data_IF_622058376037
#
_entry.id   IF_622058376037
#
_cell.length_a   1.000
_cell.length_b   1.000
_cell.length_c   1.000
_cell.angle_alpha   90.00
_cell.angle_beta   90.00
_cell.angle_gamma   90.00
#
_symmetry.space_group_name_H-M   'P 1'
#
loop_
_entity.id
_entity.type
_entity.pdbx_description
1 polymer ?
#
# COMPACT_ATOMS: atom_id res chain seq x y z
N UNK A 1 9.58 -29.85 -21.11
CA UNK A 1 10.76 -29.76 -21.81
C UNK A 1 10.96 -28.05 -22.59
N UNK A 2 11.39 -27.39 -22.50
CA UNK A 2 12.26 -25.83 -23.16
C UNK A 2 12.98 -26.43 -23.97
N UNK A 3 12.14 -26.50 -25.40
CA UNK A 3 13.44 -25.98 -26.50
C UNK A 3 14.06 -24.91 -26.54
N UNK A 4 15.35 -25.72 -26.65
CA UNK A 4 16.40 -24.58 -26.61
C UNK A 4 16.18 -23.49 -28.14
N UNK A 5 15.48 -22.72 -28.46
CA UNK A 5 15.41 -21.63 -29.23
C UNK A 5 16.89 -20.82 -28.86
N UNK A 6 17.29 -20.53 -30.30
CA UNK A 6 18.05 -19.40 -30.24
C UNK A 6 18.09 -18.38 -29.64
N UNK A 7 18.69 -17.39 -28.79
CA UNK A 7 17.60 -16.39 -28.29
C UNK A 7 17.58 -15.04 -29.03
N UNK A 8 17.70 -14.84 -30.47
CA UNK A 8 17.04 -13.69 -31.76
C UNK A 8 15.85 -15.07 -32.11
N UNK A 9 15.70 -16.16 -32.44
CA UNK A 9 14.38 -16.48 -32.84
C UNK A 9 13.07 -15.90 -31.38
N UNK A 10 13.54 -15.98 -30.01
CA UNK A 10 12.95 -15.76 -29.22
C UNK A 10 12.46 -14.57 -28.56
N UNK A 11 13.42 -13.08 -29.34
CA UNK A 11 12.96 -12.32 -29.25
C UNK A 11 12.15 -11.58 -30.20
N UNK A 12 12.05 -11.93 -31.63
CA UNK A 12 11.37 -11.66 -32.88
C UNK A 12 9.71 -12.36 -32.79
N UNK A 13 9.91 -13.95 -32.02
CA UNK A 13 8.51 -14.63 -31.38
C UNK A 13 7.74 -13.58 -30.46
N UNK A 14 8.52 -13.19 -29.34
CA UNK A 14 8.04 -11.93 -27.86
C UNK A 14 7.40 -11.11 -29.25
N UNK A 15 8.33 -10.15 -29.82
CA UNK A 15 7.24 -8.96 -30.64
C UNK A 15 6.63 -9.13 -31.49
N UNK A 16 6.49 -10.44 -32.35
CA UNK A 16 5.34 -10.83 -32.98
C UNK A 16 4.08 -10.92 -32.06
N UNK A 17 4.20 -11.92 -31.03
CA UNK A 17 3.21 -12.17 -30.04
C UNK A 17 2.47 -10.41 -29.34
N UNK A 18 3.43 -9.70 -29.01
CA UNK A 18 3.15 -8.59 -28.41
C UNK A 18 2.33 -8.02 -29.43
N UNK A 19 2.78 -7.85 -30.68
CA UNK A 19 1.81 -7.04 -31.43
C UNK A 19 0.59 -8.00 -32.32
N UNK A 20 0.52 -9.09 -31.81
CA UNK A 20 -1.15 -9.76 -31.95
C UNK A 20 -1.63 -9.65 -31.07
N UNK A 21 -1.32 -9.24 -29.98
CA UNK A 21 -2.20 -8.67 -28.42
C UNK A 21 -2.68 -7.73 -28.81
N UNK A 22 -1.47 -6.59 -28.51
CA UNK A 22 -2.24 -5.54 -29.20
C UNK A 22 -3.30 -5.14 -30.18
N UNK A 23 -2.90 -5.95 -31.80
CA UNK A 23 -3.83 -5.87 -32.76
C UNK A 23 -5.54 -6.52 -32.27
N UNK A 24 -5.29 -7.41 -31.34
CA UNK A 24 -6.39 -8.09 -30.89
C UNK A 24 -7.39 -7.22 -29.82
N UNK A 25 -6.27 -6.71 -28.77
CA UNK A 25 -7.29 -5.53 -27.83
C UNK A 25 -7.58 -4.29 -28.51
N UNK A 26 -7.32 -3.73 -29.81
CA UNK A 26 -7.75 -2.86 -30.68
C UNK A 26 -8.79 -3.08 -31.68
N UNK A 27 -8.45 -4.57 -32.22
CA UNK A 27 -9.71 -5.12 -32.57
C UNK A 27 -10.94 -5.58 -31.68
N UNK A 28 -10.94 -6.05 -30.48
CA UNK A 28 -11.94 -6.17 -29.68
C UNK A 28 -12.21 -4.79 -28.96
N UNK A 29 -12.18 -3.89 -29.23
CA UNK A 29 -12.57 -2.26 -28.74
C UNK A 29 -13.45 -1.88 -30.01
N UNK A 30 -12.39 -2.33 -31.10
CA UNK A 30 -13.45 -1.47 -32.36
C UNK A 30 -14.73 -2.34 -32.61
N UNK A 31 -14.63 -3.43 -32.07
CA UNK A 31 -16.27 -4.64 -31.89
C UNK A 31 -16.83 -3.54 -31.49
N UNK A 32 -16.52 -3.56 -30.02
CA UNK A 32 -17.40 -3.44 -29.08
C UNK A 32 -17.84 -2.18 -29.15
N UNK A 33 -17.51 -1.09 -29.65
CA UNK A 33 -17.77 0.45 -30.11
C UNK A 33 -18.89 0.05 -30.98
N UNK A 34 -18.60 -0.55 -32.29
CA UNK A 34 -19.25 -0.73 -33.01
C UNK A 34 -20.77 -1.37 -32.67
N UNK A 35 -20.42 -2.38 -31.87
CA UNK A 35 -21.47 -2.74 -31.05
C UNK A 35 -22.83 -2.09 -30.29
N UNK A 36 -22.54 -0.89 -29.24
CA UNK A 36 -22.66 0.03 -28.80
C UNK A 36 -21.76 1.43 -28.80
N UNK A 37 -22.98 1.96 -29.94
CA UNK A 37 -22.08 3.29 -30.47
C UNK A 37 -22.07 4.31 -28.84
N UNK A 38 -22.65 4.18 -28.03
CA UNK A 38 -22.72 5.22 -26.90
C UNK A 38 -21.49 4.73 -26.48
N UNK A 39 -20.38 4.26 -27.05
CA UNK A 39 -19.52 3.75 -26.05
C UNK A 39 -18.29 5.04 -26.86
N UNK A 40 -18.64 5.98 -27.62
CA UNK A 40 -17.77 6.57 -28.42
C UNK A 40 -17.95 7.79 -27.56
N UNK A 41 -18.69 8.04 -26.92
CA UNK A 41 -19.35 9.44 -25.98
C UNK A 41 -18.11 9.14 -24.56
N UNK A 42 -16.94 9.22 -24.87
CA UNK A 42 -16.05 8.67 -24.00
C UNK A 42 -16.05 10.00 -22.31
N UNK A 43 -16.07 11.09 -22.92
CA UNK A 43 -16.46 12.08 -22.12
C UNK A 43 -17.33 12.14 -21.53
N UNK A 44 -18.35 11.60 -21.58
CA UNK A 44 -19.66 11.98 -21.07
C UNK A 44 -19.61 10.61 -20.21
N UNK A 45 -19.92 9.59 -20.35
CA UNK A 45 -19.09 8.17 -19.91
C UNK A 45 -18.52 8.56 -18.38
N UNK A 46 -17.00 9.33 -19.19
CA UNK A 46 -16.26 9.92 -17.91
C UNK A 46 -16.95 10.55 -16.88
N UNK A 47 -17.76 11.71 -17.17
CA UNK A 47 -18.53 12.72 -16.68
C UNK A 47 -19.64 11.90 -15.31
N UNK A 48 -20.42 11.25 -16.10
CA UNK A 48 -21.30 10.42 -15.37
C UNK A 48 -20.69 9.54 -14.28
N UNK A 49 -19.74 8.36 -14.83
CA UNK A 49 -19.30 7.77 -13.64
C UNK A 49 -18.27 8.63 -12.76
N UNK A 50 -17.77 9.51 -12.97
CA UNK A 50 -17.21 10.40 -11.56
C UNK A 50 -18.55 11.36 -11.02
N UNK A 51 -19.64 11.87 -11.60
CA UNK A 51 -20.90 12.22 -10.66
C UNK A 51 -21.11 11.24 -10.00
N UNK A 52 -21.79 10.57 -10.26
CA UNK A 52 -22.28 8.80 -10.03
C UNK A 52 -21.33 7.95 -9.05
N UNK A 53 -19.91 8.29 -9.13
CA UNK A 53 -19.12 8.25 -7.39
C UNK A 53 -19.32 9.14 -6.37
N UNK A 54 -19.10 10.43 -6.97
CA UNK A 54 -19.31 11.39 -6.00
C UNK A 54 -20.56 11.39 -5.29
N UNK A 55 -21.65 10.87 -6.03
CA UNK A 55 -22.81 10.82 -5.42
C UNK A 55 -23.16 9.84 -4.31
N UNK A 56 -22.46 8.53 -4.48
CA UNK A 56 -22.43 7.53 -3.51
C UNK A 56 -21.38 7.71 -2.87
N UNK A 57 -20.33 8.68 -2.65
CA UNK A 57 -19.67 8.83 -1.89
C UNK A 57 -20.24 9.28 -0.36
N UNK A 58 -20.98 10.16 -1.19
CA UNK A 58 -21.82 11.69 -0.25
C UNK A 58 -23.23 10.47 0.52
N UNK A 59 -23.81 9.81 -0.52
CA UNK A 59 -25.04 9.18 0.02
C UNK A 59 -24.73 7.99 0.76
N UNK A 60 -23.69 7.34 0.82
CA UNK A 60 -23.45 6.39 1.92
C UNK A 60 -22.46 7.10 3.48
N UNK A 61 -22.02 8.04 3.00
CA UNK A 61 -21.31 9.04 4.19
C UNK A 61 -22.80 9.13 5.04
N UNK A 62 -23.36 9.93 4.15
CA UNK A 62 -24.72 10.32 4.63
C UNK A 62 -25.53 9.63 5.87
N UNK A 63 -25.57 8.22 4.97
CA UNK A 63 -26.24 6.72 5.44
C UNK A 63 -25.60 6.28 6.66
N UNK A 64 -24.32 6.51 7.02
CA UNK A 64 -23.74 6.33 7.92
C UNK A 64 -23.76 7.71 9.30
N UNK A 65 -23.79 8.72 8.69
CA UNK A 65 -23.80 9.51 10.07
C UNK A 65 -25.64 9.68 10.66
N UNK A 66 -26.46 9.06 9.20
CA UNK A 66 -27.29 9.37 9.98
C UNK A 66 -28.02 8.06 10.74
N UNK A 67 -26.95 6.87 11.30
CA UNK A 67 -26.98 5.65 11.58
C UNK A 67 -27.73 4.54 11.25
N UNK A 68 -28.14 4.93 9.39
CA UNK A 68 -28.61 3.85 9.22
C UNK A 68 -28.05 2.86 8.09
N UNK A 69 -26.36 2.97 8.10
CA UNK A 69 -25.29 1.65 7.46
C UNK A 69 -24.69 1.37 8.92
N UNK A 70 -23.94 0.43 9.32
CA UNK A 70 -22.71 0.47 10.59
C UNK A 70 -21.28 1.13 9.48
N UNK A 71 -20.87 1.05 10.42
CA UNK A 71 -18.97 1.70 10.38
C UNK A 71 -18.28 0.51 9.23
N UNK A 72 -18.61 -0.77 8.75
CA UNK A 72 -18.18 -1.56 7.88
C UNK A 72 -18.64 -1.65 6.74
N UNK A 73 -19.87 -1.49 6.51
CA UNK A 73 -20.44 -1.77 5.47
C UNK A 73 -20.16 -0.40 4.27
N UNK A 74 -20.42 1.02 5.43
CA UNK A 74 -19.60 2.36 5.02
C UNK A 74 -18.35 2.13 4.07
N UNK A 75 -17.19 1.35 5.42
CA UNK A 75 -15.71 1.24 4.82
C UNK A 75 -15.69 0.73 3.22
N UNK A 76 -16.47 -0.56 3.29
CA UNK A 76 -16.46 -1.18 2.14
C UNK A 76 -17.20 -0.76 1.05
N UNK A 77 -18.29 -0.41 0.94
CA UNK A 77 -19.27 0.35 -0.10
C UNK A 77 -18.37 1.97 -0.74
N UNK A 78 -17.79 2.47 0.13
CA UNK A 78 -16.63 3.83 0.15
C UNK A 78 -15.80 3.16 -0.73
N UNK A 79 -14.67 2.20 -0.21
CA UNK A 79 -13.79 1.51 -1.11
C UNK A 79 -14.52 1.37 -2.38
N UNK A 80 -15.06 0.22 -2.71
CA UNK A 80 -15.60 0.25 -3.60
C UNK A 80 -15.58 1.22 -5.07
N UNK A 81 -16.21 2.09 -4.24
CA UNK A 81 -16.75 3.57 -5.08
C UNK A 81 -15.02 4.44 -5.16
N UNK A 82 -14.45 3.93 -4.77
CA UNK A 82 -12.83 4.84 -4.65
C UNK A 82 -12.28 4.47 -5.47
N UNK A 83 -12.26 2.96 -5.69
CA UNK A 83 -11.86 1.92 -6.56
C UNK A 83 -12.15 2.48 -8.16
N UNK A 84 -13.66 2.78 -8.04
CA UNK A 84 -13.94 3.50 -9.50
C UNK A 84 -13.29 4.76 -9.99
N UNK A 85 -13.19 5.52 -9.01
CA UNK A 85 -12.45 6.74 -9.39
C UNK A 85 -11.10 6.55 -9.13
N UNK A 86 -10.67 5.19 -8.88
CA UNK A 86 -8.99 5.10 -9.28
C UNK A 86 -8.89 4.71 -10.75
N UNK A 87 -10.11 3.97 -11.31
CA UNK A 87 -9.82 3.69 -12.48
C UNK A 87 -9.86 4.66 -13.72
N UNK A 88 -10.29 5.73 -13.01
CA UNK A 88 -11.02 7.07 -13.47
C UNK A 88 -9.69 7.93 -13.73
N UNK A 89 -9.28 8.18 -13.10
CA UNK A 89 -8.32 8.99 -12.60
C UNK A 89 -6.82 8.55 -13.44
N UNK A 90 -6.40 6.94 -13.31
CA UNK A 90 -5.66 6.65 -14.31
C UNK A 90 -5.49 6.60 -15.74
N UNK A 91 -7.21 6.81 -16.20
CA UNK A 91 -7.51 6.74 -17.90
C UNK A 91 -7.08 8.23 -17.90
N UNK A 92 -7.62 9.45 -16.95
CA UNK A 92 -7.50 10.89 -17.02
C UNK A 92 -5.49 10.89 -17.11
N UNK A 93 -5.19 10.45 -16.51
CA UNK A 93 -3.80 10.24 -16.23
C UNK A 93 -3.06 10.09 -17.61
N UNK A 94 -3.21 9.43 -18.41
CA UNK A 94 -2.94 9.17 -20.03
C UNK A 94 -4.00 9.97 -20.80
N UNK A 95 -4.29 10.83 -20.58
CA UNK A 95 -5.39 11.30 -21.54
C UNK A 95 -6.70 11.38 -22.29
N UNK A 96 -6.97 10.28 -21.50
CA UNK A 96 -7.94 9.70 -22.46
C UNK A 96 -9.47 10.14 -22.95
N UNK A 97 -9.82 11.42 -21.53
CA UNK A 97 -11.16 12.18 -21.35
C UNK A 97 -10.24 13.43 -21.11
N UNK A 98 -11.68 14.01 -22.42
CA UNK A 98 -11.97 15.81 -22.46
C UNK A 98 -10.05 16.04 -22.52
N UNK A 99 -9.59 15.80 -23.75
CA UNK A 99 -8.33 15.91 -24.41
C UNK A 99 -8.15 17.27 -25.16
N UNK A 100 -9.47 18.25 -25.29
CA UNK A 100 -9.51 19.51 -25.27
C UNK A 100 -9.37 20.61 -24.23
N UNK A 101 -9.76 20.22 -23.20
CA UNK A 101 -10.38 20.65 -22.01
C UNK A 101 -9.68 20.70 -20.82
N UNK A 102 -7.93 21.00 -20.70
CA UNK A 102 -7.24 20.54 -19.39
C UNK A 102 -8.22 21.03 -18.19
N UNK A 103 -7.98 21.96 -18.20
CA UNK A 103 -9.15 22.38 -16.94
C UNK A 103 -10.13 21.54 -16.58
N UNK A 104 -10.60 21.00 -17.21
CA UNK A 104 -12.33 20.22 -16.82
C UNK A 104 -11.26 18.66 -16.00
N UNK A 105 -10.19 18.65 -16.63
CA UNK A 105 -9.11 17.57 -16.11
C UNK A 105 -8.21 17.95 -14.71
N UNK A 106 -8.22 18.67 -14.68
CA UNK A 106 -7.46 19.39 -13.26
C UNK A 106 -8.41 19.95 -12.62
N UNK A 107 -9.88 20.24 -12.70
CA UNK A 107 -10.88 20.02 -12.06
C UNK A 107 -11.37 18.65 -11.08
N UNK A 108 -11.21 17.68 -12.18
CA UNK A 108 -11.53 16.50 -11.69
C UNK A 108 -9.99 15.49 -10.53
N UNK A 109 -8.87 16.24 -11.03
CA UNK A 109 -7.93 15.62 -10.12
C UNK A 109 -7.49 16.20 -9.04
N UNK A 110 -8.20 17.58 -8.69
CA UNK A 110 -8.36 18.17 -7.58
C UNK A 110 -9.53 17.45 -6.57
N UNK A 111 -10.48 16.88 -7.26
CA UNK A 111 -11.68 16.31 -6.65
C UNK A 111 -11.14 14.77 -6.27
N UNK A 112 -10.52 14.20 -7.23
CA UNK A 112 -9.93 12.99 -6.59
C UNK A 112 -8.95 13.09 -5.83
N UNK A 113 -8.33 13.96 -5.65
CA UNK A 113 -7.27 14.20 -4.54
C UNK A 113 -7.33 13.98 -3.48
N UNK A 114 -8.51 14.84 -3.75
CA UNK A 114 -8.82 15.08 -1.83
C UNK A 114 -9.62 13.84 -1.33
N UNK A 115 -10.31 13.30 -2.58
CA UNK A 115 -11.19 12.33 -1.95
C UNK A 115 -10.47 10.91 -1.67
N UNK A 116 -9.12 10.61 -2.07
CA UNK A 116 -8.28 9.62 -2.75
C UNK A 116 -7.29 9.96 -0.79
N UNK A 117 -6.97 10.77 -0.73
CA UNK A 117 -5.69 11.03 0.50
C UNK A 117 -4.34 10.41 0.10
N UNK A 118 -3.98 10.28 -1.76
CA UNK A 118 -3.26 9.77 -1.92
C UNK A 118 -2.20 10.71 -2.42
N UNK A 119 -0.98 10.00 -3.28
CA UNK A 119 0.30 10.76 -4.06
C UNK A 119 -0.84 12.20 -5.27
N UNK A 120 -0.42 13.00 -5.35
CA UNK A 120 -1.10 14.24 -5.99
C UNK A 120 -1.26 13.37 -7.37
N UNK A 121 -2.31 13.65 -8.42
CA UNK A 121 -2.56 13.14 -9.89
C UNK A 121 -1.49 13.93 -10.84
N UNK A 122 -1.25 14.93 -10.22
CA UNK A 122 0.30 15.41 -11.22
C UNK A 122 0.90 15.40 -11.00
N UNK A 123 1.48 14.70 -10.21
CA UNK A 123 2.90 14.27 -9.83
C UNK A 123 2.78 12.81 -10.61
N UNK A 124 1.93 11.99 -9.63
CA UNK A 124 2.00 10.56 -10.37
C UNK A 124 1.28 10.22 -11.74
N UNK A 125 0.74 11.76 -12.58
CA UNK A 125 0.82 11.36 -13.83
C UNK A 125 1.99 11.29 -14.65
N UNK A 126 3.57 11.77 -14.05
CA UNK A 126 4.89 11.88 -14.61
C UNK A 126 5.10 11.07 -14.59
N UNK A 127 5.24 9.99 -12.98
CA UNK A 127 5.62 9.14 -12.49
C UNK A 127 5.04 7.79 -13.29
N UNK A 128 3.87 8.01 -13.98
CA UNK A 128 2.96 6.58 -14.18
C UNK A 128 3.15 6.99 -16.00
N UNK A 129 3.43 7.34 -16.76
CA UNK A 129 3.85 7.85 -17.65
C UNK A 129 5.28 7.15 -18.17
N UNK A 130 6.45 7.23 -17.24
CA UNK A 130 7.43 6.57 -17.43
C UNK A 130 7.69 5.45 -16.98
N UNK A 131 6.45 4.90 -15.53
CA UNK A 131 6.59 3.35 -15.58
C UNK A 131 5.87 2.70 -16.68
N UNK A 132 5.40 3.03 -17.73
CA UNK A 132 4.86 2.41 -18.99
C UNK A 132 5.89 2.13 -19.95
N UNK A 133 7.17 3.19 -19.92
CA UNK A 133 8.57 2.80 -20.59
C UNK A 133 9.55 2.19 -19.75
N UNK A 134 9.44 2.30 -18.50
CA UNK A 134 10.61 1.50 -17.55
C UNK A 134 9.99 0.52 -16.76
N UNK A 135 8.85 0.03 -16.33
CA UNK A 135 8.47 -0.81 -16.27
C UNK A 135 9.03 -2.01 -15.63
N UNK A 136 8.92 -2.50 -14.47
CA UNK A 136 10.11 -3.85 -14.12
C UNK A 136 11.66 -3.40 -14.53
N UNK A 137 12.17 -2.13 -14.12
CA UNK A 137 13.32 -1.37 -14.58
C UNK A 137 13.72 -0.81 -13.39
N UNK A 138 14.85 -1.02 -12.85
CA UNK A 138 15.72 -0.51 -11.62
C UNK A 138 15.08 1.24 -11.40
N UNK A 139 15.11 1.81 -12.22
CA UNK A 139 14.58 3.06 -12.41
C UNK A 139 13.47 3.01 -12.20
N UNK A 140 11.81 2.72 -12.03
CA UNK A 140 11.19 2.47 -12.58
C UNK A 140 10.54 2.93 -10.97
N UNK A 141 10.00 4.28 -10.30
CA UNK A 141 9.95 5.19 -9.38
C UNK A 141 8.28 4.78 -8.71
N UNK A 142 7.84 4.81 -9.41
CA UNK A 142 6.23 4.17 -9.37
C UNK A 142 6.11 2.89 -9.10
N UNK A 143 6.69 1.84 -9.04
CA UNK A 143 6.50 0.38 -8.65
C UNK A 143 7.30 0.95 -7.38
N UNK A 144 8.51 1.74 -7.37
CA UNK A 144 9.09 1.49 -5.88
C UNK A 144 8.59 1.96 -4.77
N UNK A 145 7.99 3.04 -5.61
CA UNK A 145 7.16 4.18 -4.49
C UNK A 145 5.86 3.14 -3.81
N UNK A 146 5.08 1.86 -4.66
CA UNK A 146 4.53 1.06 -4.14
C UNK A 146 5.25 -0.27 -3.23
N UNK A 147 6.43 -0.14 -3.52
CA UNK A 147 7.48 -1.71 -2.72
C UNK A 147 8.01 -2.42 -3.71
N UNK A 148 7.48 -2.75 -4.85
CA UNK A 148 7.52 -3.44 -5.63
C UNK A 148 9.35 -3.60 -6.15
N UNK A 149 9.63 -1.80 -6.36
CA UNK A 149 11.22 -1.90 -6.39
C UNK A 149 12.23 -2.25 -5.46
N UNK A 150 11.55 -2.31 -4.29
CA UNK A 150 12.71 -2.56 -2.91
C UNK A 150 12.87 -3.59 -3.08
N UNK A 151 14.11 -3.79 -2.19
CA UNK A 151 14.13 -5.14 -1.74
C UNK A 151 13.59 -5.75 -0.46
N UNK A 152 13.14 -7.05 -0.42
CA UNK A 152 12.10 -7.89 0.55
C UNK A 152 12.56 -7.03 1.92
N UNK A 153 12.17 -6.33 2.43
CA UNK A 153 12.57 -6.09 3.66
C UNK A 153 11.69 -5.13 4.78
N UNK A 154 11.90 -4.50 5.31
CA UNK A 154 10.98 -4.26 6.41
C UNK A 154 10.48 -3.04 6.13
N UNK A 155 11.16 -2.05 5.03
CA UNK A 155 10.75 -0.84 4.29
C UNK A 155 9.42 -1.29 3.26
N UNK A 156 10.07 -2.24 2.37
CA UNK A 156 8.67 -2.92 1.90
C UNK A 156 7.36 -3.04 2.51
N UNK A 157 7.50 -3.73 3.72
CA UNK A 157 6.26 -4.33 4.40
C UNK A 157 5.43 -2.90 4.72
N UNK A 158 6.52 -1.82 5.86
CA UNK A 158 5.97 -0.25 6.09
C UNK A 158 4.91 0.22 4.61
N UNK A 159 6.06 0.61 3.28
CA UNK A 159 4.86 0.98 2.67
C UNK A 159 3.82 0.58 2.08
N UNK A 160 3.77 -1.11 2.01
CA UNK A 160 2.56 -1.88 1.90
C UNK A 160 1.67 -2.19 3.11
N UNK A 161 2.12 -1.35 4.50
CA UNK A 161 1.15 -1.98 5.44
C UNK A 161 0.40 -0.29 5.55
N UNK A 162 1.06 0.36 5.77
CA UNK A 162 0.44 1.86 5.69
C UNK A 162 -0.06 2.99 4.81
N UNK A 163 -1.41 3.58 5.82
CA UNK A 163 -2.04 4.57 5.95
C UNK A 163 -2.20 4.95 7.57
N UNK A 164 -2.85 3.82 8.62
CA UNK A 164 -3.36 3.67 9.96
C UNK A 164 -3.56 2.07 10.70
N UNK A 165 -2.43 2.22 10.74
CA UNK A 165 -1.85 1.08 11.98
C UNK A 165 -2.62 1.61 12.99
N UNK A 166 -2.43 3.17 13.69
CA UNK A 166 -3.07 3.28 15.13
C UNK A 166 -4.42 3.60 15.02
N UNK A 167 -4.79 3.13 14.04
CA UNK A 167 -6.38 3.52 14.30
C UNK A 167 -7.32 2.05 14.71
N UNK A 168 -6.94 1.32 14.53
CA UNK A 168 -6.98 -0.21 15.15
C UNK A 168 -6.88 -0.18 16.70
N UNK A 169 -6.17 0.67 17.36
CA UNK A 169 -5.98 0.93 18.64
C UNK A 169 -6.52 1.91 19.17
N UNK A 170 -7.88 2.75 18.81
CA UNK A 170 -8.33 3.28 18.80
C UNK A 170 -9.77 3.19 19.80
N UNK A 171 -10.03 2.30 19.97
CA UNK A 171 -11.36 1.61 20.68
C UNK A 171 -10.99 1.09 22.10
N UNK A 172 -9.42 1.07 21.75
CA UNK A 172 -8.66 0.53 23.37
C UNK A 172 -8.18 1.95 23.97
N UNK A 173 -7.53 2.65 23.54
CA UNK A 173 -7.41 4.24 24.00
C UNK A 173 -8.54 4.98 24.47
N UNK A 174 -10.15 4.61 24.03
CA UNK A 174 -11.25 4.96 24.90
C UNK A 174 -11.51 5.33 25.66
N UNK A 175 -11.17 4.08 26.59
CA UNK A 175 -10.96 4.25 27.78
C UNK A 175 -10.40 5.02 28.69
N UNK A 176 -8.74 5.33 28.43
CA UNK A 176 -7.69 6.52 29.22
C UNK A 176 -8.12 7.93 28.71
N UNK A 177 -8.51 8.27 28.04
CA UNK A 177 -8.84 9.83 28.01
C UNK A 177 -9.81 10.54 27.65
N UNK A 178 -10.57 9.90 29.15
CA UNK A 178 -11.83 10.81 29.49
C UNK A 178 -11.19 11.87 30.50
N UNK A 179 -9.85 12.52 30.78
CA UNK A 179 -8.77 13.38 31.23
C UNK A 179 -9.04 14.63 30.40
N UNK A 180 -8.90 14.58 29.25
CA UNK A 180 -8.87 15.54 27.83
C UNK A 180 -9.72 16.45 27.64
N UNK A 181 -10.25 17.88 28.03
CA UNK A 181 -11.42 17.94 27.87
C UNK A 181 -11.77 18.81 26.22
N UNK A 182 -10.43 18.54 25.56
CA UNK A 182 -9.83 18.74 24.23
C UNK A 182 -10.99 17.46 23.23
N UNK A 183 -10.95 16.51 23.31
CA UNK A 183 -10.30 15.34 22.79
C UNK A 183 -12.17 15.10 22.37
N UNK A 184 -13.06 14.87 23.41
CA UNK A 184 -14.32 14.21 23.12
C UNK A 184 -15.48 15.61 22.13
N UNK A 185 -14.78 16.74 22.18
CA UNK A 185 -15.30 17.54 21.16
C UNK A 185 -15.18 17.47 19.59
N UNK A 186 -13.92 16.70 19.06
CA UNK A 186 -12.94 16.52 18.14
C UNK A 186 -13.44 15.05 17.78
N UNK A 187 -13.63 14.20 18.91
CA UNK A 187 -13.96 12.83 18.27
C UNK A 187 -15.10 12.55 17.16
N UNK A 188 -16.66 13.05 17.91
CA UNK A 188 -17.16 12.45 16.55
C UNK A 188 -17.16 13.48 14.73
N UNK A 189 -15.82 13.95 14.92
CA UNK A 189 -15.63 14.28 13.48
C UNK A 189 -14.60 13.56 12.76
N UNK A 190 -13.66 13.24 13.56
CA UNK A 190 -12.56 12.66 13.83
C UNK A 190 -12.77 11.19 13.34
N UNK A 191 -14.40 10.74 13.98
CA UNK A 191 -14.65 9.15 13.61
C UNK A 191 -15.32 9.24 12.32
N UNK A 192 -15.67 10.36 12.47
CA UNK A 192 -16.93 10.07 10.48
C UNK A 192 -15.52 10.26 9.41
N UNK A 193 -14.51 11.01 9.56
CA UNK A 193 -13.70 11.28 8.22
C UNK A 193 -12.62 10.04 8.83
N UNK A 194 -12.28 9.20 9.91
CA UNK A 194 -12.28 7.75 9.81
C UNK A 194 -12.98 7.09 8.86
N UNK A 195 -14.05 6.82 9.26
CA UNK A 195 -14.62 5.55 8.62
C UNK A 195 -15.32 6.33 7.24
N UNK A 196 -15.75 7.85 7.04
CA UNK A 196 -16.20 7.60 5.32
C UNK A 196 -15.01 7.87 4.54
N UNK A 197 -13.85 8.80 4.90
CA UNK A 197 -12.56 8.92 4.18
C UNK A 197 -11.51 7.81 4.09
N UNK A 198 -10.87 7.95 5.47
CA UNK A 198 -9.43 7.56 5.79
C UNK A 198 -9.47 5.69 5.48
N UNK A 199 -10.50 4.99 6.40
CA UNK A 199 -10.73 3.59 6.02
C UNK A 199 -11.03 2.97 4.65
N UNK A 200 -12.00 3.36 4.09
CA UNK A 200 -12.19 3.57 2.60
C UNK A 200 -10.97 2.69 1.38
N UNK A 201 -9.93 4.30 1.92
CA UNK A 201 -8.66 4.45 0.80
C UNK A 201 -7.60 3.60 1.66
N UNK A 202 -7.46 3.22 2.88
CA UNK A 202 -6.65 2.04 3.62
C UNK A 202 -7.08 0.94 2.22
N UNK A 203 -8.38 0.67 2.45
CA UNK A 203 -8.71 -0.93 2.17
C UNK A 203 -8.62 -0.70 0.97
N UNK A 204 -8.98 0.05 0.04
CA UNK A 204 -8.85 0.49 -1.41
C UNK A 204 -7.12 0.23 -1.44
N UNK A 205 -6.15 0.84 -1.24
CA UNK A 205 -5.03 0.99 -1.54
C UNK A 205 -4.14 -0.19 -1.14
N UNK A 206 -4.55 -0.88 -0.21
CA UNK A 206 -4.35 -2.78 0.72
C UNK A 206 -4.20 -3.02 -1.01
N UNK A 207 -5.28 -3.47 -1.37
CA UNK A 207 -5.80 -4.44 -2.30
C UNK A 207 -5.15 -4.67 -3.56
N UNK A 208 -5.22 -2.42 -4.04
CA UNK A 208 -4.36 -2.25 -5.30
C UNK A 208 -2.77 -2.76 -4.85
N UNK A 209 -2.38 -2.32 -4.08
CA UNK A 209 -0.63 -2.93 -3.83
C UNK A 209 -0.52 -4.00 -3.98
N UNK A 210 -1.36 -4.89 -2.72
CA UNK A 210 -1.40 -6.55 -3.01
C UNK A 210 -1.59 -6.63 -4.60
N UNK A 211 -2.38 -6.25 -5.43
CA UNK A 211 -3.07 -7.28 -6.79
C UNK A 211 -1.49 -6.44 -7.66
N UNK A 212 -1.32 -5.43 -7.76
CA UNK A 212 -0.12 -4.83 -8.29
C UNK A 212 1.19 -5.05 -7.92
N UNK A 213 1.46 -6.00 -6.75
CA UNK A 213 2.68 -6.24 -6.30
C UNK A 213 2.52 -7.84 -6.91
N UNK A 214 1.73 -8.13 -7.02
CA UNK A 214 1.74 -9.70 -7.57
C UNK A 214 1.50 -9.77 -9.07
N UNK A 215 1.20 -8.65 -9.50
CA UNK A 215 1.07 -8.93 -11.11
C UNK A 215 2.42 -8.14 -11.78
N UNK A 216 2.79 -7.27 -11.19
CA UNK A 216 4.22 -6.72 -11.99
C UNK A 216 5.43 -7.46 -11.85
N UNK A 217 6.68 -8.01 -12.74
CA UNK A 217 7.61 -8.46 -12.94
C UNK A 217 8.74 -7.64 -12.59
N UNK A 218 9.23 -7.50 -11.56
CA UNK A 218 10.46 -6.82 -11.75
C UNK A 218 12.48 -6.98 -11.65
N UNK A 219 13.29 -6.62 -12.57
CA UNK A 219 14.96 -6.86 -12.26
C UNK A 219 15.06 -7.36 -13.91
N UNK A 220 15.47 -8.58 -14.56
CA UNK A 220 15.87 -8.86 -15.45
C UNK A 220 14.75 -9.13 -16.43
N UNK A 221 14.65 -8.22 -16.94
CA UNK A 221 13.15 -8.10 -17.84
C UNK A 221 13.71 -6.95 -19.06
N UNK A 222 13.74 -7.58 -20.24
CA UNK A 222 14.36 -6.96 -21.66
C UNK A 222 13.74 -5.54 -21.19
N UNK A 223 14.41 -4.50 -22.27
CA UNK A 223 14.33 -3.05 -21.96
C UNK A 223 12.92 -3.23 -23.50
N UNK A 224 12.24 -2.37 -23.24
CA UNK A 224 11.44 -2.16 -24.40
C UNK A 224 10.24 -3.46 -24.67
N UNK A 225 10.30 -3.92 -23.46
CA UNK A 225 8.95 -5.23 -24.01
C UNK A 225 8.22 -5.20 -23.00
N UNK A 226 6.91 -4.96 -23.33
CA UNK A 226 5.70 -4.89 -22.47
C UNK A 226 5.48 -6.69 -22.00
N UNK A 227 5.80 -7.14 -22.85
CA UNK A 227 5.17 -9.00 -22.65
C UNK A 227 5.81 -9.50 -21.21
N UNK A 228 6.72 -9.31 -20.65
CA UNK A 228 7.62 -9.78 -19.46
C UNK A 228 7.04 -8.95 -18.02
N UNK A 229 6.47 -7.38 -18.52
CA UNK A 229 6.57 -7.00 -17.62
C UNK A 229 5.30 -7.21 -16.52
N UNK A 230 4.60 -7.79 -16.44
CA UNK A 230 2.55 -7.98 -16.35
C UNK A 230 2.52 -9.19 -16.19
N UNK A 231 1.36 -9.69 -15.52
CA UNK A 231 0.72 -11.31 -15.78
C UNK A 231 -0.57 -10.55 -15.32
N UNK A 232 -1.23 -12.17 -15.75
CA UNK A 232 -2.96 -11.45 -15.43
C UNK A 232 -3.46 -12.83 -13.87
N UNK A 233 -4.07 -11.72 -13.40
CA UNK A 233 -4.72 -12.34 -11.78
C UNK A 233 -6.00 -12.29 -12.12
N UNK A 234 -5.93 -13.33 -12.33
CA UNK A 234 -7.86 -13.39 -12.38
C UNK A 234 -8.07 -14.64 -11.49
N UNK A 235 -7.77 -15.51 -10.00
CA UNK A 235 -8.20 -16.58 -9.74
C UNK A 235 -9.16 -16.66 -8.62
N UNK A 236 -10.05 -16.90 -8.75
CA UNK A 236 -11.02 -16.58 -7.79
C UNK A 236 -10.76 -16.29 -6.18
N UNK A 237 -10.04 -16.98 -5.42
CA UNK A 237 -9.03 -16.24 -4.42
C UNK A 237 -8.87 -14.75 -4.09
N UNK A 238 -8.36 -14.15 -5.16
CA UNK A 238 -8.23 -12.62 -4.99
C UNK A 238 -9.04 -11.75 -5.38
N UNK A 239 -10.70 -12.46 -5.43
CA UNK A 239 -12.01 -11.79 -5.56
C UNK A 239 -11.97 -11.19 -4.80
N UNK A 240 -11.81 -11.03 -3.02
CA UNK A 240 -12.08 -10.12 -2.07
C UNK A 240 -11.03 -8.48 -2.49
N UNK A 241 -9.63 -9.21 -2.78
CA UNK A 241 -9.40 -7.75 -3.07
C UNK A 241 -9.38 -7.14 -4.64
N UNK A 242 -9.68 -7.94 -5.51
CA UNK A 242 -10.17 -7.65 -7.04
C UNK A 242 -11.71 -6.55 -6.55
N UNK A 243 -12.23 -6.69 -5.74
CA UNK A 243 -13.39 -6.34 -5.52
C UNK A 243 -13.24 -4.51 -5.04
N UNK A 244 -12.05 -4.08 -4.29
CA UNK A 244 -11.47 -2.88 -3.99
C UNK A 244 -10.49 -2.29 -4.89
N UNK A 245 -10.16 -3.14 -6.16
CA UNK A 245 -9.61 -2.50 -7.01
C UNK A 245 -10.05 -2.68 -8.23
N UNK A 246 -11.06 -2.71 -8.25
CA UNK A 246 -11.94 -2.73 -9.43
C UNK A 246 -11.20 -3.72 -10.51
N UNK A 247 -11.30 -5.13 -10.29
CA UNK A 247 -10.66 -6.25 -10.95
C UNK A 247 -9.08 -5.80 -11.83
N UNK A 248 -8.52 -4.81 -11.08
CA UNK A 248 -7.09 -4.28 -12.10
C UNK A 248 -6.30 -5.57 -12.11
N UNK A 249 -6.04 -6.08 -11.34
CA UNK A 249 -5.30 -7.64 -11.27
C UNK A 249 -5.49 -8.24 -12.30
N UNK A 250 -6.78 -8.53 -12.93
CA UNK A 250 -7.05 -9.21 -14.22
C UNK A 250 -6.96 -8.22 -15.37
N UNK A 251 -6.95 -7.10 -15.32
CA UNK A 251 -7.35 -6.17 -16.51
C UNK A 251 -5.84 -5.12 -16.91
N UNK A 252 -5.20 -5.20 -15.63
CA UNK A 252 -4.12 -3.96 -16.26
C UNK A 252 -2.88 -4.26 -16.92
N UNK A 253 -2.65 -5.45 -17.46
CA UNK A 253 -1.52 -5.70 -18.18
C UNK A 253 -2.30 -5.52 -20.15
N UNK A 254 -3.98 -5.63 -19.89
CA UNK A 254 -4.17 -5.34 -21.05
C UNK A 254 -3.70 -3.45 -21.60
N UNK A 255 -3.62 -2.71 -19.97
CA UNK A 255 -3.58 -1.49 -20.17
C UNK A 255 -2.09 -1.29 -20.21
N UNK A 256 -0.92 -2.32 -20.30
CA UNK A 256 -0.07 -1.77 -20.64
C UNK A 256 0.58 -2.21 -22.47
N UNK A 257 -0.05 -2.87 -22.83
CA UNK A 257 -0.49 -3.51 -24.02
C UNK A 257 -0.89 -2.32 -24.85
N UNK A 258 -1.55 -1.47 -24.48
CA UNK A 258 -3.04 -0.53 -24.93
C UNK A 258 -3.13 0.70 -24.20
N UNK A 259 -2.42 1.51 -23.48
CA UNK A 259 -2.65 2.69 -22.54
C UNK A 259 -4.42 3.18 -22.70
N UNK A 260 -4.34 3.55 -24.00
CA UNK A 260 -5.11 4.72 -24.76
C UNK A 260 -6.62 3.57 -24.49
N UNK A 261 -6.72 2.70 -23.97
CA UNK A 261 -8.16 1.90 -23.88
C UNK A 261 -8.81 1.87 -22.80
N UNK A 262 -10.02 2.76 -22.64
CA UNK A 262 -10.76 2.93 -21.32
C UNK A 262 -10.71 1.81 -20.26
N UNK A 263 -10.67 2.08 -19.29
CA UNK A 263 -10.83 0.79 -18.30
C UNK A 263 -12.20 -0.09 -18.19
N UNK A 264 -13.50 0.49 -18.58
CA UNK A 264 -14.61 -0.06 -18.43
C UNK A 264 -14.52 -0.67 -20.01
N UNK A 265 -13.95 -0.46 -20.77
CA UNK A 265 -13.54 -0.90 -22.52
C UNK A 265 -12.81 -2.45 -21.84
N UNK A 266 -11.87 -1.87 -21.50
CA UNK A 266 -10.96 -3.07 -20.72
C UNK A 266 -11.86 -4.30 -19.91
N UNK A 267 -12.70 -4.03 -19.48
CA UNK A 267 -13.58 -4.86 -18.65
C UNK A 267 -14.45 -5.67 -19.85
N UNK A 268 -15.00 -5.17 -20.69
CA UNK A 268 -15.63 -5.46 -21.80
C UNK A 268 -15.06 -6.59 -22.63
N UNK A 269 -13.60 -6.55 -23.25
CA UNK A 269 -12.86 -6.60 -23.74
C UNK A 269 -12.41 -7.92 -23.26
N UNK A 270 -11.88 -8.38 -21.76
CA UNK A 270 -11.32 -8.97 -20.86
C UNK A 270 -11.08 -10.14 -21.54
N UNK A 271 -12.43 -11.03 -21.63
CA UNK A 271 -12.50 -12.32 -21.58
C UNK A 271 -12.34 -13.04 -23.12
N UNK A 272 -12.47 -11.79 -24.17
CA UNK A 272 -11.67 -12.33 -25.13
C UNK A 272 -10.06 -12.18 -25.36
N UNK A 273 -9.52 -10.82 -24.99
CA UNK A 273 -8.27 -10.57 -24.97
C UNK A 273 -7.79 -11.53 -23.80
N UNK A 274 -7.59 -11.90 -22.83
CA UNK A 274 -7.35 -13.20 -21.81
C UNK A 274 -6.62 -13.99 -22.56
N UNK A 275 -7.89 -15.10 -23.26
CA UNK A 275 -7.82 -16.10 -24.15
C UNK A 275 -6.99 -16.29 -25.40
N UNK A 276 -6.52 -14.61 -25.84
CA UNK A 276 -5.77 -14.65 -27.36
C UNK A 276 -4.06 -14.42 -26.41
N UNK A 277 -4.01 -13.97 -25.10
CA UNK A 277 -2.67 -13.41 -24.08
C UNK A 277 -2.47 -14.98 -23.82
N UNK A 278 -2.93 -15.52 -23.79
CA UNK A 278 -2.75 -16.77 -22.59
C UNK A 278 -2.19 -17.83 -23.86
N UNK A 279 -2.90 -18.07 -24.67
CA UNK A 279 -2.13 -18.88 -26.23
C UNK A 279 -1.00 -18.34 -26.49
N UNK A 280 -0.89 -16.99 -26.68
CA UNK A 280 0.17 -16.46 -26.58
C UNK A 280 1.80 -16.48 -26.13
N UNK A 281 1.31 -17.07 -24.92
CA UNK A 281 2.77 -17.57 -23.82
C UNK A 281 2.31 -16.77 -22.65
N UNK A 282 1.56 -15.81 -22.76
CA UNK A 282 1.35 -14.47 -21.13
C UNK A 282 0.91 -15.29 -20.31
N UNK A 283 1.83 -15.56 -19.01
CA UNK A 283 1.76 -15.60 -17.69
C UNK A 283 0.12 -15.30 -17.11
N UNK A 284 -0.60 -16.47 -16.71
CA UNK A 284 -1.51 -16.31 -16.22
C UNK A 284 -1.93 -16.70 -14.59
N UNK A 285 -1.96 -16.07 -13.55
CA UNK A 285 -1.73 -16.68 -12.72
C UNK A 285 -0.71 -17.82 -11.99
N UNK A 286 0.60 -17.12 -12.56
CA UNK A 286 1.84 -17.24 -12.15
C UNK A 286 2.27 -16.73 -10.33
N UNK A 287 1.36 -17.73 -9.69
CA UNK A 287 2.11 -17.10 -8.49
C UNK A 287 3.08 -18.11 -7.48
N UNK A 288 4.13 -18.19 -8.83
CA UNK A 288 5.78 -18.21 -8.01
C UNK A 288 5.97 -17.14 -7.06
N UNK A 289 5.58 -18.03 -5.41
CA UNK A 289 6.21 -17.67 -3.93
C UNK A 289 5.53 -16.32 -3.74
N UNK A 290 4.50 -15.86 -4.32
CA UNK A 290 3.81 -14.50 -3.33
C UNK A 290 3.00 -15.02 -2.26
N UNK A 291 3.51 -15.69 -1.57
CA UNK A 291 2.82 -16.06 -0.49
C UNK A 291 3.71 -15.73 0.65
N UNK A 292 4.67 -14.42 0.41
CA UNK A 292 5.56 -13.85 1.17
C UNK A 292 4.24 -13.04 2.07
N UNK A 293 2.92 -12.79 1.44
CA UNK A 293 2.62 -11.53 2.22
C UNK A 293 2.05 -12.14 3.66
N UNK A 294 1.25 -13.53 3.07
CA UNK A 294 0.66 -14.68 4.27
C UNK A 294 1.58 -15.49 5.05
N UNK A 295 3.20 -15.29 4.81
CA UNK A 295 4.40 -15.60 5.61
C UNK A 295 4.63 -14.75 6.41
N UNK A 296 3.96 -13.24 5.81
CA UNK A 296 4.64 -11.96 6.55
C UNK A 296 3.91 -11.79 7.78
N UNK A 297 2.12 -11.98 7.06
CA UNK A 297 1.18 -12.05 8.14
C UNK A 297 1.43 -12.76 9.28
N UNK A 298 1.91 -14.31 8.82
CA UNK A 298 2.40 -15.77 9.49
C UNK A 298 3.55 -15.46 10.73
N UNK A 299 4.44 -14.50 10.50
CA UNK A 299 5.22 -14.31 10.98
C UNK A 299 5.26 -12.96 11.69
N UNK A 300 4.08 -11.97 11.43
CA UNK A 300 3.77 -10.74 11.91
C UNK A 300 2.83 -11.49 13.56
N UNK A 301 2.22 -12.45 13.21
CA UNK A 301 1.66 -13.11 14.31
C UNK A 301 2.26 -13.77 15.65
N UNK A 302 3.52 -14.42 15.08
CA UNK A 302 4.53 -15.05 15.61
C UNK A 302 5.41 -13.67 16.59
N UNK A 303 5.58 -12.58 15.86
CA UNK A 303 6.32 -11.61 16.43
C UNK A 303 5.38 -10.75 17.42
N UNK A 304 3.80 -11.00 17.27
CA UNK A 304 3.02 -10.07 17.85
C UNK A 304 3.17 -10.83 19.18
N UNK A 305 3.18 -11.94 19.31
CA UNK A 305 2.79 -13.35 20.34
C UNK A 305 4.30 -12.91 21.10
N UNK A 306 5.66 -13.17 20.40
CA UNK A 306 6.99 -12.59 21.06
C UNK A 306 6.74 -11.01 21.99
N UNK A 307 6.27 -10.18 21.37
CA UNK A 307 5.92 -8.80 21.88
C UNK A 307 4.66 -8.91 22.76
N UNK A 308 4.36 -9.87 22.83
CA UNK A 308 3.28 -10.23 23.87
C UNK A 308 3.40 -10.85 25.14
N UNK A 309 4.20 -11.74 25.20
CA UNK A 309 5.54 -12.65 25.85
C UNK A 309 6.15 -12.19 26.84
N UNK A 310 6.84 -10.82 26.15
CA UNK A 310 8.21 -10.01 26.47
C UNK A 310 7.56 -9.22 27.19
N UNK A 311 6.32 -8.57 26.97
CA UNK A 311 5.48 -7.51 27.54
C UNK A 311 4.75 -8.35 28.61
N UNK A 312 4.20 -9.50 29.29
CA UNK A 312 3.87 -10.28 30.35
C UNK A 312 5.06 -10.62 30.99
N UNK A 313 5.97 -10.93 30.29
CA UNK A 313 7.71 -11.22 31.21
C UNK A 313 7.76 -10.08 31.91
N UNK A 314 7.89 -8.79 31.50
CA UNK A 314 8.54 -7.49 31.87
C UNK A 314 7.21 -7.37 33.00
N UNK A 315 6.08 -7.42 32.63
CA UNK A 315 4.70 -7.18 33.87
C UNK A 315 4.86 -8.00 35.03
N UNK A 316 5.48 -9.55 35.02
CA UNK A 316 5.69 -10.29 35.79
C UNK A 316 6.59 -10.04 36.99
N UNK A 317 8.44 -9.92 35.96
CA UNK A 317 9.17 -9.54 36.74
C UNK A 317 8.82 -7.78 37.65
N UNK A 318 8.14 -6.99 36.81
CA UNK A 318 7.33 -5.85 37.91
C UNK A 318 6.60 -6.43 39.11
N UNK A 319 6.06 -7.63 38.79
CA UNK A 319 4.59 -7.96 39.92
C UNK A 319 6.02 -8.41 40.88
N UNK A 320 6.69 -9.67 40.34
CA UNK A 320 7.58 -10.34 41.47
C UNK A 320 8.37 -8.98 42.09
N UNK A 321 8.78 -7.83 41.55
CA UNK A 321 9.25 -6.91 42.20
C UNK A 321 9.39 -6.22 43.17
N UNK A 322 7.62 -5.82 43.17
CA UNK A 322 6.92 -5.45 43.68
C UNK A 322 6.26 -6.47 45.11
N UNK A 323 6.26 -7.45 45.05
CA UNK A 323 6.04 -8.21 45.95
C UNK A 323 7.06 -8.81 46.51
N UNK A 324 8.45 -8.64 46.34
CA UNK A 324 9.50 -8.43 46.97
C UNK A 324 9.79 -7.12 47.75
N UNK A 325 9.45 -5.95 47.18
CA UNK A 325 9.40 -4.96 48.01
C UNK A 325 8.13 -4.98 49.10
N UNK A 326 7.54 -6.34 48.67
CA UNK A 326 6.31 -5.84 50.13
C UNK A 326 6.75 -6.47 50.91
N UNK A 327 7.16 -7.76 50.68
CA UNK A 327 7.33 -8.69 51.50
C UNK A 327 9.25 -8.41 52.82
N UNK A 328 9.91 -7.58 51.95
CA UNK A 328 11.35 -7.10 52.72
C UNK A 328 10.59 -5.83 53.49
N UNK A 329 9.56 -4.63 53.35
CA UNK A 329 9.05 -4.36 53.54
C UNK A 329 8.30 -4.56 55.12
N UNK A 330 7.90 -5.87 54.90
CA UNK A 330 7.34 -6.37 55.82
C UNK A 330 8.38 -6.71 57.11
N UNK A 331 9.35 -7.42 56.56
CA UNK A 331 10.75 -8.02 57.04
C UNK A 331 11.62 -6.90 57.73
N UNK A 332 11.32 -5.78 57.25
CA UNK A 332 12.49 -4.65 57.62
C UNK A 332 11.67 -3.94 58.84
N UNK A 333 10.44 -4.08 58.78
CA UNK A 333 9.90 -3.21 60.10
C UNK A 333 9.77 -4.39 60.83
N UNK A 334 10.57 -5.31 61.24
CA UNK A 334 10.28 -6.61 62.37
C UNK A 334 12.04 -5.86 62.86
N UNK A 335 12.71 -5.48 61.93
CA UNK A 335 14.64 -5.32 62.48
C UNK A 335 14.98 -4.01 62.85
N UNK A 336 13.81 -2.72 62.19
CA UNK A 336 14.53 -1.66 62.41
C UNK A 336 13.97 -1.17 64.17
N UNK A 337 14.41 -1.99 64.94
CA UNK A 337 14.57 -1.30 66.50
C UNK A 337 15.80 -1.59 66.96
N UNK A 338 16.86 -1.99 66.48
CA UNK A 338 18.28 -2.03 67.05
C UNK A 338 19.36 -1.53 66.02
N UNK A 339 19.67 -0.52 66.67
CA UNK A 339 21.49 -0.29 66.78
C UNK A 339 21.74 0.82 65.45
N UNK A 340 21.86 2.58 66.20
CA UNK A 340 22.67 3.03 65.91
C UNK A 340 23.89 2.39 65.74
N UNK A 341 25.08 3.64 65.14
CA UNK A 341 26.31 3.92 64.99
C UNK A 341 27.01 3.37 63.97
N UNK A 342 27.99 4.60 63.59
CA UNK A 342 29.20 4.76 62.62
C UNK A 342 29.25 4.19 61.08
N UNK A 343 29.52 5.36 60.44
CA UNK A 343 30.69 5.70 59.21
C UNK A 343 30.19 4.93 57.82
N UNK A 344 29.71 5.76 56.96
CA UNK A 344 30.48 6.55 55.41
C UNK A 344 29.54 5.26 54.70
N UNK A 345 28.80 5.59 53.85
CA UNK A 345 28.30 5.14 52.61
C UNK A 345 28.03 6.22 51.63
N UNK A 346 28.89 6.97 50.76
CA UNK A 346 28.54 7.78 49.87
C UNK A 346 29.98 7.78 48.71
N UNK A 347 30.52 6.81 48.51
CA UNK A 347 31.51 7.19 47.33
C UNK A 347 31.57 5.73 46.12
N UNK A 348 31.73 4.84 46.30
CA UNK A 348 31.70 3.66 45.03
C UNK A 348 30.57 3.90 44.15
N UNK A 349 29.23 3.88 44.58
CA UNK A 349 28.42 3.95 43.44
C UNK A 349 28.41 5.44 42.44
N UNK A 350 28.53 6.41 42.90
CA UNK A 350 28.97 7.41 42.02
C UNK A 350 30.11 7.82 41.32
N UNK A 351 31.23 6.57 41.35
CA UNK A 351 32.27 6.02 41.04
C UNK A 351 32.21 5.22 39.96
N UNK A 352 31.09 4.24 40.36
CA UNK A 352 30.57 3.41 39.21
C UNK A 352 29.90 4.40 38.02
N UNK A 353 28.86 5.34 38.64
CA UNK A 353 28.22 5.64 37.12
C UNK A 353 28.69 6.98 36.67
N UNK A 354 29.98 7.06 37.06
CA UNK A 354 30.98 8.17 35.87
C UNK A 354 31.49 7.37 35.50
N UNK A 355 32.30 6.21 35.68
CA UNK A 355 32.98 5.25 34.69
C UNK A 355 32.65 5.22 34.04
N UNK A 356 30.81 4.24 33.77
CA UNK A 356 29.82 4.08 33.00
C UNK A 356 29.62 5.25 31.80
N UNK A 357 29.35 6.12 32.39
CA UNK A 357 29.21 7.47 31.72
C UNK A 357 30.03 8.33 30.61
N UNK A 358 31.70 7.94 31.08
CA UNK A 358 32.66 7.89 30.47
C UNK A 358 32.79 6.80 29.46
N UNK A 359 32.32 5.79 29.63
CA UNK A 359 32.41 4.42 28.62
C UNK A 359 31.34 4.93 27.68
N UNK A 360 30.25 5.60 27.65
CA UNK A 360 29.44 5.98 26.67
C UNK A 360 29.77 7.23 25.43
N UNK A 361 30.73 8.08 26.32
CA UNK A 361 31.61 9.25 25.34
C UNK A 361 32.30 8.71 24.86
N UNK A 362 32.66 7.53 24.46
CA UNK A 362 34.26 7.00 23.59
C UNK A 362 33.73 6.47 22.54
N UNK A 363 32.24 6.13 22.23
CA UNK A 363 31.65 5.72 20.80
C UNK A 363 30.57 6.58 19.91
N UNK A 364 30.46 8.22 20.42
CA UNK A 364 30.35 9.32 19.08
C UNK A 364 31.77 9.91 18.88
N UNK A 365 32.06 9.18 17.67
CA UNK A 365 32.85 9.30 16.84
C UNK A 365 32.01 10.60 15.92
N UNK A 366 32.78 11.69 15.80
CA UNK A 366 31.88 12.99 15.55
C UNK A 366 31.91 13.11 13.48
N UNK A 367 30.93 13.56 13.21
CA UNK A 367 30.55 13.88 11.87
C UNK A 367 31.36 14.44 11.00
N UNK A 368 32.77 15.07 11.58
CA UNK A 368 33.92 15.67 10.76
C UNK A 368 34.92 15.16 9.74
N UNK A 369 34.33 13.79 9.37
CA UNK A 369 35.24 12.63 8.55
C UNK A 369 34.45 12.56 7.05
N UNK A 370 33.62 13.11 6.51
CA UNK A 370 33.24 12.71 5.85
C UNK A 370 33.39 13.59 4.21
N UNK A 371 34.18 14.78 4.97
CA UNK A 371 34.13 15.96 3.65
C UNK A 371 35.72 15.71 2.86
N UNK A 372 36.45 14.73 3.54
CA UNK A 372 37.68 14.77 3.46
C UNK A 372 37.72 13.45 1.99
N UNK A 373 37.13 12.53 1.66
CA UNK A 373 36.51 11.39 0.53
C UNK A 373 36.52 11.86 -0.67
N UNK A 374 35.74 12.94 -0.97
CA UNK A 374 35.51 13.81 -2.26
C UNK A 374 36.94 14.08 -2.87
N UNK A 375 37.74 14.55 -2.49
CA UNK A 375 38.94 15.53 -2.88
C UNK A 375 39.76 14.79 -3.34
N UNK A 376 39.79 13.48 -2.84
CA UNK A 376 41.31 12.12 -3.27
C UNK A 376 40.96 11.08 -4.36
N UNK A 377 40.04 11.58 -5.01
CA UNK A 377 39.76 10.32 -6.33
C UNK A 377 39.08 11.15 -7.59
N UNK A 378 40.02 12.04 -8.13
CA UNK A 378 40.63 12.36 -9.59
C UNK A 378 41.42 10.92 -10.02
#
# INVERSE_FOLDING_TARGET
MAANFPKQNRSIHILSASREICRTIKQSDAEIRQKYPFLYHQDVICAIIFAGSLLLITLFSYLYISSFISAIWTVMLIALVLSLLHELEHDIIHNLYFKSHRWIQNCMFIVIWVAKLHVSPWYRRQLHLKHHLLSGQINDAEERLIGLGLSPNYKRMAVSVHPFGGLLISDDINYDINTLIGFHTCYPIIRTLAVCLCFPNVLRQGCLVMMSNSSHYYGDIPLNTVYYQNQILDSWFLFPFQLFCFNFGATRIVHHYVPSQPFYIRHFTAKSVKHTMVKLGVRNNDFGFPLYILWDLMIFEKFNRNVIQFIREQLLKRNIKRRHTTTNNSELKTNEKVMDANGSTMNDDMQKLNAFVNQIALYDVSADQIEEVNTKAS
#
